data_IF_934160227652
#
_entry.id   IF_934160227652
#
_cell.length_a   1.000
_cell.length_b   1.000
_cell.length_c   1.000
_cell.angle_alpha   90.00
_cell.angle_beta   90.00
_cell.angle_gamma   90.00
#
_symmetry.space_group_name_H-M   'P 1'
#
loop_
_entity.id
_entity.type
_entity.pdbx_description
1 polymer ?
#
# COMPACT_ATOMS: atom_id res chain seq x y z
N UNK A 1 -24.05 -11.70 24.59
CA UNK A 1 -24.70 -11.14 23.77
C UNK A 1 -24.75 -11.49 22.43
N UNK A 2 -25.84 -10.96 22.01
CA UNK A 2 -25.99 -11.25 20.62
C UNK A 2 -25.45 -10.16 19.90
N UNK A 3 -24.59 -10.78 18.96
CA UNK A 3 -24.58 -9.49 17.96
C UNK A 3 -25.66 -9.00 17.11
N UNK A 4 -26.27 -8.59 16.94
CA UNK A 4 -26.97 -8.00 15.96
C UNK A 4 -25.96 -7.24 14.94
N UNK A 5 -26.36 -8.37 13.84
CA UNK A 5 -25.37 -7.93 12.55
C UNK A 5 -26.38 -6.93 11.68
N UNK A 6 -26.63 -5.89 11.83
CA UNK A 6 -26.95 -5.19 10.99
C UNK A 6 -26.69 -4.96 9.47
N UNK A 7 -27.40 -5.23 8.20
CA UNK A 7 -26.99 -5.29 7.46
C UNK A 7 -26.66 -3.86 7.04
N UNK A 8 -25.40 -3.54 6.47
CA UNK A 8 -25.28 -1.82 6.34
C UNK A 8 -25.51 -2.02 4.84
N UNK A 9 -26.40 -1.20 4.30
CA UNK A 9 -26.89 -1.33 2.70
C UNK A 9 -25.48 -0.53 1.75
N UNK A 10 -24.79 -1.79 1.39
CA UNK A 10 -23.49 -1.19 0.41
C UNK A 10 -23.83 -1.53 -0.58
N UNK A 11 -23.60 -0.35 -1.35
CA UNK A 11 -23.86 -0.60 -3.43
C UNK A 11 -23.70 -2.14 -3.56
N UNK A 12 -24.20 -2.83 -4.56
CA UNK A 12 -24.04 -4.25 -4.99
C UNK A 12 -22.31 -3.93 -5.57
N UNK A 13 -22.26 -2.99 -6.51
CA UNK A 13 -20.68 -2.72 -6.75
C UNK A 13 -19.70 -2.64 -5.54
N UNK A 14 -19.57 -2.11 -4.28
CA UNK A 14 -18.86 -2.14 -3.32
C UNK A 14 -18.80 -3.70 -2.75
N UNK A 15 -19.99 -4.31 -2.68
CA UNK A 15 -20.19 -5.62 -2.03
C UNK A 15 -19.17 -6.69 -2.79
N UNK A 16 -19.28 -6.64 -4.05
CA UNK A 16 -18.66 -7.17 -5.12
C UNK A 16 -17.01 -6.78 -5.76
N UNK A 17 -16.55 -5.73 -4.96
CA UNK A 17 -15.25 -5.39 -5.20
C UNK A 17 -14.93 -5.66 -3.94
N UNK A 18 -15.24 -5.57 -2.82
CA UNK A 18 -14.78 -6.12 -1.58
C UNK A 18 -14.64 -7.55 -1.16
N UNK A 19 -15.54 -8.17 -1.88
CA UNK A 19 -15.60 -9.54 -1.69
C UNK A 19 -14.37 -10.41 -2.26
N UNK A 20 -13.67 -9.64 -3.46
CA UNK A 20 -12.58 -10.07 -3.76
C UNK A 20 -11.19 -9.41 -3.52
N UNK A 21 -11.26 -8.58 -2.65
CA UNK A 21 -10.39 -7.52 -2.28
C UNK A 21 -10.45 -7.37 -1.00
N UNK A 22 -9.65 -7.31 0.07
CA UNK A 22 -10.38 -6.88 1.51
C UNK A 22 -10.14 -5.14 1.50
N UNK A 23 -11.07 -4.63 2.21
CA UNK A 23 -10.80 -3.37 2.31
C UNK A 23 -9.40 -2.77 2.50
N UNK A 24 -8.61 -2.98 3.42
CA UNK A 24 -6.78 -2.70 3.62
C UNK A 24 -6.27 -2.45 2.07
N UNK A 25 -6.30 -4.18 1.27
CA UNK A 25 -5.40 -4.54 0.14
C UNK A 25 -6.28 -3.17 -0.65
N UNK A 26 -7.55 -3.42 -0.96
CA UNK A 26 -7.72 -2.06 -2.01
C UNK A 26 -7.36 -0.59 -1.78
N UNK A 27 -7.74 -0.43 -0.19
CA UNK A 27 -6.92 1.48 0.03
C UNK A 27 -5.60 1.55 -0.26
N UNK A 28 -4.61 0.05 -0.05
CA UNK A 28 -3.42 0.37 -0.14
C UNK A 28 -3.16 0.38 -1.97
N UNK A 29 -3.81 -0.56 -2.88
CA UNK A 29 -3.22 -1.20 -3.72
C UNK A 29 -3.70 -0.05 -5.22
N UNK A 30 -5.37 0.39 -4.77
CA UNK A 30 -6.01 0.67 -5.89
C UNK A 30 -5.06 3.00 -5.86
N UNK A 31 -5.09 3.42 -4.88
CA UNK A 31 -4.81 4.72 -4.96
C UNK A 31 -3.09 4.77 -5.40
N UNK A 32 -2.31 3.84 -5.48
CA UNK A 32 -0.96 3.73 -5.69
C UNK A 32 -1.18 3.51 -6.94
N UNK A 33 -1.79 2.25 -7.90
CA UNK A 33 -1.69 1.71 -9.17
C UNK A 33 -2.35 3.02 -10.09
N UNK A 34 -3.56 4.24 -9.17
CA UNK A 34 -4.13 5.27 -9.76
C UNK A 34 -2.96 6.57 -10.34
N UNK A 35 -2.52 6.03 -9.22
CA UNK A 35 -1.02 7.30 -9.34
C UNK A 35 -0.31 7.58 -10.52
N UNK A 36 0.31 5.87 -10.25
CA UNK A 36 1.56 4.87 -11.03
C UNK A 36 1.23 4.88 -12.46
N UNK A 37 -0.46 4.72 -13.06
CA UNK A 37 -1.16 5.37 -14.21
C UNK A 37 -1.17 6.43 -14.57
N UNK A 38 -1.33 7.48 -13.68
CA UNK A 38 -1.47 8.70 -14.35
C UNK A 38 0.45 9.49 -14.22
N UNK A 39 1.01 8.63 -13.39
CA UNK A 39 2.38 9.04 -13.91
C UNK A 39 2.89 8.88 -14.92
N UNK A 40 2.63 7.06 -15.62
CA UNK A 40 2.99 7.04 -16.86
C UNK A 40 2.95 8.06 -17.82
N UNK A 41 1.61 8.68 -17.75
CA UNK A 41 1.10 8.89 -18.81
C UNK A 41 1.23 10.63 -19.04
N UNK A 42 1.77 10.88 -17.93
CA UNK A 42 1.46 12.43 -17.56
C UNK A 42 2.62 12.67 -17.03
N UNK A 43 3.54 12.17 -16.39
CA UNK A 43 4.64 12.38 -16.05
C UNK A 43 5.92 12.37 -16.51
N UNK A 44 7.05 13.01 -15.97
CA UNK A 44 8.50 13.74 -16.22
C UNK A 44 9.11 13.38 -15.76
N UNK A 45 10.66 12.96 -15.87
CA UNK A 45 11.46 12.34 -14.78
C UNK A 45 12.49 13.69 -15.78
N UNK A 46 13.08 15.00 -15.14
CA UNK A 46 13.65 15.66 -15.18
C UNK A 46 14.84 15.05 -15.85
N UNK A 47 14.89 15.99 -16.42
CA UNK A 47 16.99 15.21 -17.29
C UNK A 47 17.15 14.44 -18.13
N UNK A 48 15.57 13.58 -18.33
CA UNK A 48 14.97 12.00 -19.32
C UNK A 48 14.92 12.73 -20.31
N UNK A 49 14.89 12.31 -21.56
CA UNK A 49 13.97 12.35 -22.87
C UNK A 49 13.93 11.83 -23.37
N UNK A 50 12.68 11.46 -24.67
CA UNK A 50 12.22 10.56 -25.03
C UNK A 50 11.80 8.73 -24.67
N UNK A 51 12.61 7.90 -25.45
CA UNK A 51 12.24 6.26 -24.75
C UNK A 51 13.02 5.95 -23.71
N UNK A 52 14.24 6.59 -23.01
CA UNK A 52 14.35 6.53 -21.75
C UNK A 52 13.71 7.19 -20.61
N UNK A 53 13.08 8.32 -20.91
CA UNK A 53 12.30 8.77 -19.39
C UNK A 53 11.08 7.48 -19.52
N UNK A 54 10.47 7.08 -20.99
CA UNK A 54 9.40 6.16 -20.48
C UNK A 54 9.95 4.87 -20.10
N UNK A 55 10.89 4.38 -20.56
CA UNK A 55 11.45 3.06 -19.42
C UNK A 55 11.61 3.26 -17.97
N UNK A 56 11.99 3.81 -17.83
CA UNK A 56 12.27 4.57 -16.35
C UNK A 56 11.01 4.36 -15.79
N UNK A 57 10.22 5.42 -16.43
CA UNK A 57 8.85 5.11 -15.27
C UNK A 57 7.85 3.78 -15.72
N UNK A 58 8.06 3.04 -16.58
CA UNK A 58 7.92 1.89 -16.17
C UNK A 58 8.17 1.19 -15.38
N UNK A 59 9.45 1.13 -15.40
CA UNK A 59 10.51 0.64 -14.43
C UNK A 59 9.76 0.97 -12.80
N UNK A 60 9.60 2.28 -12.80
CA UNK A 60 9.29 3.06 -11.62
C UNK A 60 7.63 2.47 -11.14
N UNK A 61 7.24 2.40 -12.13
CA UNK A 61 5.56 1.77 -11.89
C UNK A 61 5.96 0.18 -11.25
N UNK A 62 6.72 -1.02 -11.99
CA UNK A 62 6.53 -2.01 -11.69
C UNK A 62 7.29 -2.40 -10.08
N UNK A 63 8.19 -1.15 -9.92
CA UNK A 63 8.74 -1.08 -8.26
C UNK A 63 7.74 -0.97 -7.84
N UNK A 64 7.22 0.44 -7.67
CA UNK A 64 6.05 0.99 -6.59
C UNK A 64 5.07 0.29 -6.89
N UNK A 65 4.55 -0.08 -7.71
CA UNK A 65 2.95 -0.97 -7.60
C UNK A 65 3.63 -2.79 -7.15
N UNK A 66 4.42 -2.89 -7.65
CA UNK A 66 4.90 -4.55 -6.75
C UNK A 66 5.09 -4.11 -5.31
N UNK A 67 5.77 -3.31 -4.93
CA UNK A 67 5.95 -2.91 -3.22
C UNK A 67 4.87 -2.42 -2.38
N UNK A 68 3.53 -1.79 -3.39
CA UNK A 68 2.63 -1.45 -2.88
C UNK A 68 1.55 -3.19 -2.86
N UNK A 69 1.48 -3.71 -3.72
CA UNK A 69 1.38 -5.37 -3.55
C UNK A 69 1.74 -6.44 -2.24
N UNK A 70 3.31 -6.41 -2.30
CA UNK A 70 3.84 -6.91 -1.30
C UNK A 70 3.62 -6.23 -0.01
N UNK A 71 3.33 -4.72 0.18
CA UNK A 71 2.88 -4.35 1.91
C UNK A 71 1.13 -4.86 1.70
N UNK A 72 0.65 -5.12 1.15
CA UNK A 72 -1.55 -5.48 0.70
C UNK A 72 -0.92 -6.78 1.17
N UNK A 73 -0.56 -7.55 0.63
CA UNK A 73 -0.53 -8.91 0.46
C UNK A 73 0.63 -9.99 1.69
N UNK A 74 1.43 -9.71 1.18
CA UNK A 74 2.66 -10.59 2.40
C UNK A 74 2.03 -10.09 3.93
N UNK A 75 1.80 -11.68 4.64
CA UNK A 75 1.35 -11.84 5.99
C UNK A 75 3.17 -12.37 6.45
N UNK A 76 3.41 -11.89 7.35
CA UNK A 76 4.61 -12.51 8.22
C UNK A 76 4.28 -13.46 9.19
N UNK A 77 4.14 -14.95 8.92
CA UNK A 77 3.97 -15.51 9.83
C UNK A 77 4.27 -15.56 11.47
N UNK A 78 5.96 -15.61 11.51
CA UNK A 78 6.94 -15.02 12.69
C UNK A 78 5.87 -13.96 13.51
N UNK A 79 5.09 -12.91 13.48
CA UNK A 79 4.59 -12.02 14.05
C UNK A 79 3.20 -12.03 13.45
N UNK A 80 2.46 -12.89 13.04
CA UNK A 80 1.16 -12.74 12.78
C UNK A 80 0.28 -11.22 12.12
N UNK A 81 1.07 -11.02 11.60
CA UNK A 81 0.68 -9.54 11.00
C UNK A 81 1.29 -9.28 9.79
N UNK A 82 0.42 -8.18 9.29
CA UNK A 82 1.51 -7.76 8.00
C UNK A 82 2.26 -7.15 7.63
N UNK A 83 2.90 -7.42 6.54
CA UNK A 83 3.97 -6.30 6.54
C UNK A 83 4.23 -4.95 6.95
N UNK A 84 2.61 -3.99 5.94
CA UNK A 84 2.83 -3.25 6.20
C UNK A 84 2.16 -2.56 8.11
N UNK A 85 1.86 -3.50 8.93
CA UNK A 85 1.57 -3.14 10.15
C UNK A 85 3.19 -3.40 11.21
N UNK A 86 4.04 -4.53 10.15
CA UNK A 86 5.30 -4.71 10.68
C UNK A 86 6.11 -3.36 10.83
N UNK A 87 5.91 -3.12 9.57
CA UNK A 87 6.69 -1.69 9.48
C UNK A 87 6.43 -0.38 9.95
N UNK A 88 5.11 -0.30 10.69
CA UNK A 88 4.46 0.89 11.20
C UNK A 88 4.93 0.69 12.75
N UNK A 89 4.78 -0.79 13.24
CA UNK A 89 5.44 -0.99 14.69
C UNK A 89 6.71 -0.52 14.60
N UNK A 90 7.50 -1.57 13.84
CA UNK A 90 8.90 -0.82 14.34
C UNK A 90 9.34 0.78 13.96
N UNK A 91 8.91 1.22 13.21
CA UNK A 91 8.92 2.75 13.22
C UNK A 91 8.64 2.93 14.15
N UNK A 92 7.38 2.87 14.83
CA UNK A 92 7.02 3.59 16.26
C UNK A 92 7.97 3.42 17.59
N UNK A 93 8.64 1.60 17.48
CA UNK A 93 9.48 1.60 18.22
C UNK A 93 10.72 1.72 18.30
N UNK A 94 11.81 2.35 17.23
CA UNK A 94 12.40 3.02 16.26
C UNK A 94 12.33 4.18 17.37
N UNK A 95 11.23 4.98 16.83
CA UNK A 95 11.27 6.14 17.43
C UNK A 95 10.77 6.75 19.14
N UNK A 96 10.25 6.05 19.41
CA UNK A 96 10.03 5.27 21.28
C UNK A 96 11.21 5.38 21.93
N UNK A 97 12.22 4.56 21.44
CA UNK A 97 13.43 4.40 22.29
C UNK A 97 14.05 6.21 22.66
N UNK A 98 13.42 6.27 24.24
CA UNK A 98 14.61 6.82 24.84
C UNK A 98 16.08 7.23 25.15
N UNK A 99 17.05 7.50 24.49
CA UNK A 99 18.36 7.92 24.60
C UNK A 99 18.48 8.33 25.98
N UNK A 100 18.67 7.57 27.03
CA UNK A 100 18.91 8.27 28.13
C UNK A 100 20.39 8.47 28.31
N UNK A 101 20.60 9.28 28.17
CA UNK A 101 22.02 10.04 28.38
C UNK A 101 22.12 10.41 30.08
N UNK A 102 23.14 9.11 30.58
CA UNK A 102 23.48 8.84 31.99
C UNK A 102 24.56 10.09 31.91
N UNK A 103 23.90 11.25 32.55
CA UNK A 103 25.15 12.44 32.96
C UNK A 103 25.47 12.23 34.50
#
# INVERSE_FOLDING_TARGET
>A
MNEILVPIDITQEEKSVLAIFSLRQFFLVVPVGFLMIAFIMWGNIPFLAGLTDFIVRLVMFLVVTGFAVLLAFFKLDKYEMFLSDFIKVNWQFARSQKTYLSW
#
